data_IF_017712213459
#
_entry.id   IF_017712213459
#
_cell.length_a   1.000
_cell.length_b   1.000
_cell.length_c   1.000
_cell.angle_alpha   90.00
_cell.angle_beta   90.00
_cell.angle_gamma   90.00
#
_symmetry.space_group_name_H-M   'P 1'
#
loop_
_entity.id
_entity.type
_entity.pdbx_description
1 polymer ?
#
# COMPACT_ATOMS: atom_id res chain seq x y z
N UNK A 1 -0.12 14.51 7.80
CA UNK A 1 -0.48 15.29 6.92
C UNK A 1 -0.04 14.88 5.68
N UNK A 2 0.35 13.94 5.00
CA UNK A 2 1.00 13.19 3.70
C UNK A 2 1.03 14.15 2.82
N UNK A 3 1.69 14.79 2.83
CA UNK A 3 1.94 16.64 1.94
C UNK A 3 3.05 15.40 1.02
N UNK A 4 2.50 15.91 -0.13
CA UNK A 4 3.88 16.41 -1.76
C UNK A 4 4.13 15.63 -2.47
N UNK A 5 2.92 14.28 -2.35
CA UNK A 5 2.52 13.25 -3.74
C UNK A 5 1.64 13.35 -4.57
N UNK A 6 0.52 13.76 -3.38
CA UNK A 6 -0.82 12.65 -3.68
C UNK A 6 -1.96 13.67 -3.78
N UNK A 7 -1.16 15.23 -4.26
CA UNK A 7 -1.98 16.89 -4.13
C UNK A 7 -3.54 16.72 -5.15
N UNK A 8 -4.37 16.25 -4.50
CA UNK A 8 -5.69 16.01 -4.99
C UNK A 8 -6.58 14.38 -5.20
N UNK A 9 -5.78 13.93 -4.64
CA UNK A 9 -6.09 12.39 -4.61
C UNK A 9 -7.09 11.99 -3.42
N UNK A 10 -7.81 11.53 -3.44
CA UNK A 10 -8.69 11.57 -2.09
C UNK A 10 -7.82 10.45 -1.63
N UNK A 11 -7.40 9.89 0.06
CA UNK A 11 -6.84 9.12 0.73
C UNK A 11 -7.83 9.09 1.70
N UNK A 12 -7.48 7.51 2.59
CA UNK A 12 -8.03 7.07 3.75
C UNK A 12 -6.35 6.23 4.19
N UNK A 13 -6.62 5.99 5.84
CA UNK A 13 -5.91 5.39 6.49
C UNK A 13 -5.89 3.59 5.97
N UNK A 14 -5.02 2.70 5.97
CA UNK A 14 -5.18 1.18 5.92
C UNK A 14 -5.90 1.19 6.93
N UNK A 15 -6.52 -0.15 7.24
CA UNK A 15 -6.98 -1.13 7.69
C UNK A 15 -6.28 -2.54 7.98
N UNK A 16 -6.36 -2.92 9.67
CA UNK A 16 -5.70 -3.90 9.79
C UNK A 16 -6.22 -5.19 8.96
N UNK A 17 -5.47 -5.90 8.70
CA UNK A 17 -5.90 -7.39 7.89
C UNK A 17 -6.27 -6.99 6.39
N UNK A 18 -6.30 -5.79 5.85
CA UNK A 18 -6.23 -5.48 4.38
C UNK A 18 -5.56 -5.85 3.14
N UNK A 19 -6.13 -6.10 2.35
CA UNK A 19 -5.06 -6.45 1.29
C UNK A 19 -5.34 -5.04 0.51
N UNK A 20 -4.46 -4.59 0.34
CA UNK A 20 -3.71 -3.60 -0.97
C UNK A 20 -2.91 -4.17 -2.20
N UNK A 21 -2.81 -2.92 -2.81
CA UNK A 21 -2.08 -3.41 -4.45
C UNK A 21 -1.24 -1.94 -4.16
N UNK A 22 0.07 -2.26 -4.80
CA UNK A 22 0.86 -1.38 -5.01
C UNK A 22 0.42 -0.57 -6.82
N UNK A 23 0.25 0.32 -6.95
CA UNK A 23 -0.84 0.91 -7.81
C UNK A 23 0.12 2.55 -7.95
N UNK A 24 0.57 2.54 -9.74
CA UNK A 24 0.73 4.17 -9.93
C UNK A 24 -0.54 5.07 -10.07
N UNK A 25 -0.08 6.14 -9.59
CA UNK A 25 -1.59 7.17 -9.84
C UNK A 25 -1.13 7.62 -10.96
N UNK A 26 -2.57 8.58 -11.44
CA UNK A 26 -2.64 9.66 -12.53
C UNK A 26 -1.36 10.61 -12.06
N UNK A 27 -0.76 11.02 -11.06
CA UNK A 27 0.54 12.30 -10.64
C UNK A 27 1.61 10.75 -10.71
N UNK A 28 1.39 10.23 -11.54
CA UNK A 28 2.69 9.37 -11.84
C UNK A 28 3.84 8.48 -10.67
N UNK A 29 2.96 9.13 -9.09
CA UNK A 29 3.80 8.14 -8.14
C UNK A 29 2.98 6.98 -7.69
N UNK A 30 3.78 6.48 -7.08
CA UNK A 30 3.34 4.74 -6.88
C UNK A 30 3.01 5.34 -5.60
N UNK A 31 1.87 4.50 -5.09
CA UNK A 31 1.26 4.29 -3.60
C UNK A 31 0.16 2.90 -3.69
N UNK A 32 -0.20 3.15 -2.14
CA UNK A 32 -1.04 1.43 -2.11
C UNK A 32 -2.33 2.24 -2.40
N UNK A 33 -3.31 0.88 -2.62
CA UNK A 33 -4.79 1.17 -3.35
C UNK A 33 -5.51 -0.32 -2.95
N UNK A 34 -6.60 -0.25 -2.30
CA UNK A 34 -7.34 -1.17 -2.13
C UNK A 34 -7.98 -1.80 -3.66
N UNK A 35 -7.83 -3.25 -3.93
CA UNK A 35 -8.47 -3.48 -5.41
C UNK A 35 -9.77 -3.57 -5.68
N UNK A 36 -10.08 -3.09 -4.62
CA UNK A 36 -11.55 -3.25 -4.90
C UNK A 36 -12.25 -1.43 -5.56
N UNK A 37 -11.54 -0.90 -5.02
CA UNK A 37 -11.12 0.90 -5.02
C UNK A 37 -10.85 0.93 -6.96
N UNK A 38 -9.80 0.05 -7.24
CA UNK A 38 -9.46 0.44 -8.29
C UNK A 38 -10.05 0.28 -9.83
N UNK A 39 -10.46 0.92 -10.83
CA UNK A 39 -11.04 0.15 -11.99
C UNK A 39 -10.77 -0.80 -12.79
N UNK A 40 -11.12 -1.74 -12.63
CA UNK A 40 -10.94 -2.74 -12.95
C UNK A 40 -10.73 -2.98 -14.72
N UNK A 41 -9.46 -3.50 -15.15
CA UNK A 41 -9.38 -3.23 -16.63
C UNK A 41 -10.59 -4.24 -17.23
N UNK A 42 -11.32 -3.82 -17.98
CA UNK A 42 -12.59 -4.94 -18.68
C UNK A 42 -11.79 -6.01 -19.14
N UNK A 43 -10.65 -6.52 -19.54
CA UNK A 43 -9.95 -7.78 -20.19
C UNK A 43 -9.99 -8.67 -19.22
N UNK A 44 -10.32 -8.21 -17.58
CA UNK A 44 -10.28 -8.95 -16.43
C UNK A 44 -11.61 -9.16 -16.30
N UNK A 45 -12.68 -8.63 -16.30
CA UNK A 45 -13.91 -9.28 -15.91
C UNK A 45 -13.70 -10.89 -16.29
N UNK A 46 -13.85 -12.24 -15.17
CA UNK A 46 -14.31 -13.38 -15.40
C UNK A 46 -16.05 -13.10 -16.27
N UNK A 47 -16.30 -14.07 -17.17
CA UNK A 47 -17.41 -14.41 -17.43
C UNK A 47 -18.28 -14.56 -16.27
N UNK A 48 -19.42 -13.42 -15.86
CA UNK A 48 -20.42 -13.39 -14.58
C UNK A 48 -21.18 -14.74 -14.63
N UNK A 49 -20.66 -15.49 -13.47
CA UNK A 49 -21.64 -16.58 -13.11
C UNK A 49 -22.93 -16.57 -13.88
N UNK A 50 -23.57 -17.54 -14.04
CA UNK A 50 -24.83 -17.03 -14.71
C UNK A 50 -25.91 -17.00 -13.05
N UNK A 51 -26.10 -15.91 -13.11
CA UNK A 51 -26.80 -15.49 -11.40
C UNK A 51 -28.49 -16.06 -11.70
N UNK A 52 -28.79 -16.45 -10.73
CA UNK A 52 -29.83 -16.86 -10.48
C UNK A 52 -30.90 -15.89 -10.00
N UNK A 53 -32.47 -16.32 -10.58
CA UNK A 53 -33.55 -15.17 -10.53
C UNK A 53 -33.80 -14.33 -9.14
N UNK A 54 -32.98 -14.19 -8.20
CA UNK A 54 -33.50 -13.94 -7.27
C UNK A 54 -32.38 -12.35 -6.99
N UNK A 55 -30.86 -12.73 -7.54
CA UNK A 55 -29.97 -11.50 -7.62
C UNK A 55 -30.31 -10.34 -8.61
N UNK A 56 -30.88 -10.33 -9.34
CA UNK A 56 -31.30 -8.95 -10.51
C UNK A 56 -32.22 -8.19 -9.58
N UNK A 57 -32.99 -8.30 -8.43
CA UNK A 57 -33.80 -7.66 -7.67
C UNK A 57 -33.05 -6.86 -6.46
N UNK A 58 -31.83 -7.56 -6.05
CA UNK A 58 -31.28 -6.92 -5.51
C UNK A 58 -30.46 -5.97 -5.85
N UNK A 59 -29.53 -6.05 -6.82
CA UNK A 59 -29.07 -5.27 -7.86
C UNK A 59 -29.31 -3.84 -7.93
N UNK A 60 -30.68 -3.34 -8.07
CA UNK A 60 -31.41 -2.32 -8.29
C UNK A 60 -31.03 -1.26 -7.26
N UNK A 61 -30.87 -2.23 -5.99
CA UNK A 61 -30.84 -1.22 -4.63
C UNK A 61 -29.25 -0.80 -4.24
N UNK A 62 -28.15 -1.05 -4.69
CA UNK A 62 -26.81 -0.98 -4.83
C UNK A 62 -26.33 0.21 -5.45
N UNK A 63 -25.94 1.45 -4.94
CA UNK A 63 -25.13 2.20 -5.61
C UNK A 63 -24.22 1.76 -5.94
N UNK A 64 -23.27 0.98 -6.94
CA UNK A 64 -22.17 0.61 -7.22
C UNK A 64 -21.37 2.18 -7.98
N UNK A 65 -21.36 3.05 -7.01
CA UNK A 65 -20.67 3.99 -7.24
C UNK A 65 -19.06 3.70 -7.41
N UNK A 66 -18.49 3.45 -8.75
CA UNK A 66 -17.16 3.13 -8.22
C UNK A 66 -16.43 4.87 -8.33
N UNK A 67 -15.56 4.57 -7.97
CA UNK A 67 -14.67 6.25 -7.78
C UNK A 67 -14.53 6.05 -9.12
N UNK A 68 -14.61 7.66 -10.07
CA UNK A 68 -13.64 7.94 -10.95
C UNK A 68 -11.97 8.18 -10.83
N UNK A 69 -11.72 8.13 -9.59
CA UNK A 69 -10.06 8.18 -8.94
C UNK A 69 -9.79 7.09 -7.74
N UNK A 70 -9.46 6.06 -7.95
CA UNK A 70 -9.03 5.23 -6.50
C UNK A 70 -8.79 5.82 -5.54
N UNK A 71 -8.87 5.99 -4.97
CA UNK A 71 -8.37 6.48 -3.23
C UNK A 71 -6.87 5.57 -2.67
N UNK A 72 -6.34 6.57 -2.41
CA UNK A 72 -4.45 6.11 -1.22
C UNK A 72 -4.96 5.70 -0.63
N UNK A 73 -4.10 4.51 -0.18
CA UNK A 73 -4.73 4.37 1.17
C UNK A 73 -3.09 4.09 1.44
N UNK A 74 -3.03 5.32 2.92
CA UNK A 74 -1.30 5.47 3.47
C UNK A 74 -1.77 4.62 4.65
N UNK A 75 -0.56 4.29 4.61
CA UNK A 75 0.16 3.43 5.82
C UNK A 75 0.68 4.29 7.14
N UNK A 76 0.59 4.11 8.14
CA UNK A 76 1.84 5.20 9.46
C UNK A 76 2.95 3.95 9.40
N UNK A 77 3.78 4.74 9.65
CA UNK A 77 5.66 4.58 9.80
C UNK A 77 5.43 3.44 10.89
N UNK A 78 6.23 2.32 11.39
CA UNK A 78 5.76 1.25 12.01
C UNK A 78 4.97 0.50 11.57
N UNK A 79 4.05 0.09 10.81
CA UNK A 79 3.40 -0.44 10.17
C UNK A 79 3.46 -1.93 9.78
N UNK A 80 3.33 -3.22 10.30
CA UNK A 80 3.98 -4.20 9.59
C UNK A 80 3.12 -4.85 8.70
N UNK A 81 3.84 -5.25 7.50
CA UNK A 81 3.33 -5.51 5.94
C UNK A 81 3.43 -7.00 5.41
N UNK A 82 2.81 -7.62 4.70
CA UNK A 82 3.85 -9.21 3.92
C UNK A 82 3.49 -8.28 2.43
N UNK A 83 4.75 -8.59 1.72
CA UNK A 83 4.99 -8.00 0.71
C UNK A 83 4.70 -9.57 -0.42
N UNK A 84 3.45 -9.33 -0.88
CA UNK A 84 3.43 -10.20 -1.91
C UNK A 84 3.78 -10.65 -3.50
N UNK A 85 4.30 -11.19 -4.56
CA UNK A 85 4.20 -11.06 -5.74
C UNK A 85 5.61 -10.60 -6.32
N UNK A 86 6.49 -10.81 -5.01
CA UNK A 86 8.23 -9.44 -5.08
C UNK A 86 8.56 -10.25 -6.54
N UNK A 87 8.87 -9.53 -7.95
CA UNK A 87 9.54 -10.22 -9.09
C UNK A 87 10.95 -10.19 -8.81
N UNK A 88 11.34 -11.45 -9.37
CA UNK A 88 12.74 -11.81 -9.45
C UNK A 88 13.94 -10.78 -10.14
N UNK A 89 13.90 -9.85 -10.26
CA UNK A 89 14.84 -8.93 -10.16
C UNK A 89 14.99 -8.17 -8.73
N UNK A 90 13.82 -7.96 -8.13
CA UNK A 90 13.68 -7.37 -7.18
C UNK A 90 14.06 -8.86 -5.60
N UNK A 91 14.14 -9.48 -5.65
CA UNK A 91 13.78 -10.68 -5.40
C UNK A 91 15.42 -11.02 -5.02
N UNK A 92 15.80 -11.03 -6.16
CA UNK A 92 17.80 -10.82 -6.16
C UNK A 92 18.44 -9.35 -5.89
N UNK A 93 17.98 -8.63 -5.80
CA UNK A 93 18.86 -7.34 -5.85
C UNK A 93 18.27 -7.03 -3.59
N UNK A 94 17.29 -7.63 -3.39
CA UNK A 94 17.09 -7.35 -1.76
C UNK A 94 17.26 -8.26 -0.87
N UNK A 95 17.78 -9.52 -2.03
CA UNK A 95 17.68 -11.05 -1.08
C UNK A 95 16.90 -11.69 -0.25
N UNK A 96 15.78 -11.54 -1.48
CA UNK A 96 14.29 -12.41 -0.40
C UNK A 96 13.19 -12.91 -1.37
N UNK A 97 12.62 -13.48 -0.65
CA UNK A 97 11.91 -14.86 -1.87
C UNK A 97 10.55 -13.71 -2.25
N UNK A 98 9.49 -14.44 -2.95
CA UNK A 98 8.35 -13.84 -3.70
C UNK A 98 7.69 -13.13 -2.78
N UNK A 99 7.55 -13.62 -0.98
CA UNK A 99 6.60 -13.54 -0.27
C UNK A 99 7.54 -12.84 1.03
N UNK A 100 7.38 -11.95 1.87
CA UNK A 100 8.32 -11.46 2.79
C UNK A 100 7.59 -10.67 3.50
N UNK A 101 7.93 -10.43 5.13
CA UNK A 101 7.49 -9.66 6.03
C UNK A 101 7.99 -8.43 5.96
N UNK A 102 7.67 -7.33 6.31
CA UNK A 102 8.15 -5.98 6.00
C UNK A 102 7.77 -4.93 6.63
N UNK A 103 9.01 -3.86 7.19
CA UNK A 103 8.49 -2.74 8.01
C UNK A 103 8.08 -1.63 7.40
N UNK A 104 6.59 -0.60 7.43
CA UNK A 104 6.89 -0.06 6.77
C UNK A 104 7.67 1.42 7.49
N UNK A 105 8.44 1.85 7.06
CA UNK A 105 9.28 3.10 7.36
C UNK A 105 9.39 4.46 6.82
N UNK A 106 9.76 5.61 7.22
CA UNK A 106 10.00 7.27 6.91
C UNK A 106 11.23 7.25 6.49
N UNK A 107 11.98 7.08 5.09
CA UNK A 107 13.68 7.63 5.57
C UNK A 107 14.38 9.02 5.71
N UNK A 108 13.39 10.02 5.45
CA UNK A 108 14.06 11.46 6.06
C UNK A 108 13.14 12.17 5.71
N UNK A 109 13.16 13.54 6.23
CA UNK A 109 12.45 15.06 6.46
C UNK A 109 12.84 15.84 5.46
N UNK A 110 13.80 15.89 4.56
CA UNK A 110 14.25 16.56 2.96
C UNK A 110 13.25 17.00 2.40
N UNK A 111 13.34 17.99 2.12
CA UNK A 111 12.01 18.86 1.33
C UNK A 111 12.16 18.71 -0.08
N UNK A 112 11.18 17.81 -0.85
CA UNK A 112 11.28 17.29 -2.17
C UNK A 112 11.82 15.93 -2.44
N UNK A 113 11.90 14.66 -0.94
CA UNK A 113 11.91 13.45 -1.30
C UNK A 113 10.75 13.01 -1.41
N UNK A 114 11.00 11.34 -1.63
CA UNK A 114 9.48 10.48 -1.21
C UNK A 114 10.23 9.95 0.03
N UNK A 115 8.71 9.96 0.79
CA UNK A 115 9.58 9.57 2.37
C UNK A 115 8.97 8.48 2.43
N UNK A 116 8.20 7.56 1.59
CA UNK A 116 7.97 6.25 2.15
C UNK A 116 8.41 5.27 1.84
N UNK A 117 8.99 4.06 2.73
CA UNK A 117 9.65 2.87 2.44
C UNK A 117 9.25 2.04 3.27
N UNK A 118 9.88 0.48 2.59
CA UNK A 118 9.69 -0.93 3.09
C UNK A 118 10.98 -1.11 3.91
N UNK A 119 11.37 -1.76 4.89
CA UNK A 119 12.40 -2.49 5.06
C UNK A 119 12.22 -3.77 5.63
N UNK A 120 12.80 -4.76 4.69
CA UNK A 120 12.97 -6.23 5.08
C UNK A 120 13.37 -6.42 6.31
N UNK A 121 13.48 -7.42 6.39
CA UNK A 121 13.95 -8.73 7.71
C UNK A 121 15.52 -8.50 7.57
N UNK A 122 15.19 -8.69 6.51
CA UNK A 122 17.14 -8.69 6.38
C UNK A 122 17.78 -7.30 6.67
N UNK A 123 17.40 -6.41 6.79
CA UNK A 123 17.53 -4.88 6.97
C UNK A 123 17.51 -4.27 5.65
N UNK A 124 17.54 -4.59 4.52
CA UNK A 124 17.40 -3.78 3.18
C UNK A 124 16.42 -3.02 3.04
N UNK A 125 16.77 -1.99 2.49
CA UNK A 125 15.52 -1.09 2.58
C UNK A 125 15.13 -0.22 1.11
N UNK A 126 13.82 -0.30 0.44
CA UNK A 126 13.60 -0.03 -0.80
C UNK A 126 12.64 0.99 -0.32
N UNK A 127 12.33 2.03 -1.46
CA UNK A 127 11.19 3.23 -1.44
C UNK A 127 10.11 2.42 -2.13
N UNK A 128 9.30 3.16 -1.71
CA UNK A 128 7.54 2.62 -1.79
C UNK A 128 7.46 3.20 -3.77
N UNK A 129 8.34 4.21 -4.28
CA UNK A 129 8.51 4.05 -5.83
C UNK A 129 9.07 3.64 -6.43
N UNK A 130 10.31 2.59 -6.00
CA UNK A 130 10.99 1.27 -6.40
C UNK A 130 10.17 0.14 -6.80
N UNK A 131 8.93 0.16 -5.86
CA UNK A 131 8.45 -1.31 -5.87
C UNK A 131 7.34 -1.24 -7.10
N UNK A 132 6.88 -2.66 -7.77
CA UNK A 132 6.32 -2.72 -8.90
C UNK A 132 5.22 -2.26 -8.59
N UNK A 133 4.05 -1.83 -9.51
CA UNK A 133 2.96 -1.81 -10.29
C UNK A 133 2.54 -3.24 -9.89
N UNK A 134 1.01 -3.38 -9.06
CA UNK A 134 1.08 -4.72 -9.19
C UNK A 134 1.08 -5.76 -8.02
N UNK A 135 1.82 -5.65 -7.60
CA UNK A 135 2.49 -6.03 -6.02
C UNK A 135 1.64 -5.88 -4.83
N UNK A 136 1.30 -7.30 -4.44
CA UNK A 136 0.27 -7.04 -3.12
C UNK A 136 0.73 -7.38 -2.15
N UNK A 137 0.03 -5.94 -1.50
CA UNK A 137 0.81 -5.66 0.04
C UNK A 137 -0.59 -6.29 1.28
N UNK A 138 -0.29 -7.15 2.20
CA UNK A 138 -1.22 -7.28 3.58
C UNK A 138 -1.33 -6.40 4.52
N UNK A 139 -2.08 -5.65 5.23
CA UNK A 139 -1.76 -5.12 6.12
C UNK A 139 -1.68 -6.29 7.43
N UNK A 140 -0.33 -6.06 8.27
CA UNK A 140 -0.66 -7.37 9.25
C UNK A 140 -0.95 -6.09 10.41
N UNK A 141 -0.52 -5.57 10.93
CA UNK A 141 -0.57 -4.46 11.72
C UNK A 141 -0.34 -2.88 11.48
N UNK A 142 -0.98 -2.22 12.38
CA UNK A 142 -0.67 -0.70 12.62
C UNK A 142 -0.09 -0.08 13.81
N UNK A 143 -0.01 -0.99 14.59
CA UNK A 143 0.15 -0.79 15.98
C UNK A 143 1.18 -0.45 15.98
N UNK A 144 2.77 -0.27 15.30
CA UNK A 144 3.65 0.40 15.73
C UNK A 144 4.50 1.60 15.56
N UNK A 145 3.33 2.64 15.77
CA UNK A 145 3.41 3.94 16.93
C UNK A 145 4.18 3.72 18.49
N UNK A 146 5.15 3.24 18.45
CA UNK A 146 5.83 3.25 19.24
C UNK A 146 6.68 4.76 19.08
N UNK A 147 6.55 5.56 19.44
CA UNK A 147 7.09 7.45 20.06
C UNK A 147 8.56 6.68 20.09
N UNK A 148 9.49 7.15 19.06
CA UNK A 148 10.36 6.84 19.17
C UNK A 148 10.72 7.91 20.35
N UNK A 149 10.90 8.47 21.69
CA UNK A 149 11.57 8.62 22.88
C UNK A 149 12.96 8.24 22.36
N UNK A 150 14.10 9.57 21.78
CA UNK A 150 15.51 9.02 22.07
C UNK A 150 15.69 9.69 23.27
N UNK A 151 15.99 8.16 24.26
CA UNK A 151 16.63 8.30 25.19
C UNK A 151 18.05 9.34 25.30
N UNK A 152 17.34 10.36 25.64
CA UNK A 152 18.84 11.56 26.11
C UNK A 152 19.58 11.06 26.49
N UNK A 153 20.66 10.07 26.05
CA UNK A 153 22.02 9.87 26.96
C UNK A 153 22.69 10.94 27.26
N UNK A 154 22.10 11.53 28.71
CA UNK A 154 23.06 12.55 29.25
C UNK A 154 24.25 11.61 29.77
N UNK A 155 25.19 12.28 28.67
CA UNK A 155 26.66 11.43 28.94
C UNK A 155 27.21 12.41 30.56
N UNK A 156 26.99 11.52 31.38
CA UNK A 156 28.25 11.78 32.63
C UNK A 156 29.67 12.95 31.90
N UNK A 157 29.78 14.01 32.21
CA UNK A 157 30.56 15.11 33.16
C UNK A 157 30.73 16.01 32.79
#
# INVERSE_FOLDING_TARGET
>A
MCDYSLCGIPNRLAAEGEELVVHKFSTGSMGLASPADLPVPEALRAPAVKKTFWQSVKSFFEPSRQPAVAPAVCIPPGAQLILKDIPADLQRQCRVFEEEGVLFTQISADVNSYRDAVRFTNGYQIRLQDLREGMRVQVLSLAGVTEYTPAMTEALR
#
